data_IF_648551163929
#
_entry.id   IF_648551163929
#
_cell.length_a   1.000
_cell.length_b   1.000
_cell.length_c   1.000
_cell.angle_alpha   90.00
_cell.angle_beta   90.00
_cell.angle_gamma   90.00
#
_symmetry.space_group_name_H-M   'P 1'
#
loop_
_entity.id
_entity.type
_entity.pdbx_description
1 polymer ?
#
# COMPACT_ATOMS: atom_id res chain seq x y z
N UNK A 1 21.58 -10.36 -5.90
CA UNK A 1 20.92 -10.84 -7.00
C UNK A 1 20.43 -9.51 -7.50
N UNK A 2 20.35 -9.32 -9.04
CA UNK A 2 20.09 -7.75 -9.60
C UNK A 2 18.24 -8.59 -10.17
N UNK A 3 16.97 -7.32 -10.08
CA UNK A 3 15.91 -7.44 -10.35
C UNK A 3 15.88 -7.22 -12.03
N UNK A 4 15.11 -7.27 -12.90
CA UNK A 4 14.57 -6.84 -13.85
C UNK A 4 14.10 -4.95 -13.63
N UNK A 5 14.79 -4.35 -14.27
CA UNK A 5 14.35 -2.77 -14.17
C UNK A 5 12.50 -3.13 -13.97
N UNK A 6 11.97 -2.32 -13.08
CA UNK A 6 10.51 -1.67 -13.24
C UNK A 6 10.04 -0.37 -13.44
N UNK A 7 8.75 0.11 -14.14
CA UNK A 7 8.16 0.86 -14.41
C UNK A 7 7.26 1.09 -13.42
N UNK A 8 7.19 2.37 -12.88
CA UNK A 8 6.02 3.30 -12.21
C UNK A 8 5.08 3.70 -13.23
N UNK A 9 3.56 3.56 -13.07
CA UNK A 9 3.14 4.27 -14.06
C UNK A 9 1.73 4.53 -13.85
N UNK A 10 1.55 4.03 -12.45
CA UNK A 10 0.51 4.30 -11.37
C UNK A 10 0.88 4.68 -10.16
N UNK A 11 0.57 5.21 -8.97
CA UNK A 11 0.99 6.15 -8.11
C UNK A 11 -0.56 6.71 -7.06
N UNK A 12 -0.42 5.90 -5.86
CA UNK A 12 -1.78 6.90 -4.96
C UNK A 12 -0.91 6.65 -3.54
N UNK A 13 -1.61 7.69 -2.88
CA UNK A 13 -1.09 7.90 -1.25
C UNK A 13 -2.44 8.44 -0.61
N UNK A 14 -3.01 8.04 0.02
CA UNK A 14 -4.08 8.45 1.12
C UNK A 14 -3.75 8.31 2.24
N UNK A 15 -4.10 9.25 3.33
CA UNK A 15 -4.10 9.76 4.54
C UNK A 15 -5.17 10.96 4.72
N UNK A 16 -5.61 10.46 6.10
CA UNK A 16 -6.72 12.49 7.01
C UNK A 16 -5.61 13.15 6.60
N UNK A 17 -4.88 13.43 6.47
CA UNK A 17 -3.80 14.92 5.93
C UNK A 17 -3.77 14.83 4.73
N UNK A 18 -3.17 13.77 3.96
CA UNK A 18 -2.97 14.08 2.32
C UNK A 18 -4.01 12.80 1.58
N UNK A 19 -5.47 13.37 1.88
CA UNK A 19 -6.43 12.63 0.88
C UNK A 19 -5.95 12.41 -0.65
N UNK A 20 -4.75 11.70 -1.31
CA UNK A 20 -4.68 11.74 -2.51
C UNK A 20 -3.36 12.28 -3.02
N UNK A 21 -2.76 11.73 -3.88
CA UNK A 21 -1.45 12.03 -4.71
C UNK A 21 -1.51 13.23 -5.10
N UNK A 22 -2.30 14.18 -5.55
CA UNK A 22 -2.31 15.61 -5.91
C UNK A 22 -1.95 16.65 -4.75
N UNK A 23 -2.66 15.62 -3.65
CA UNK A 23 -1.86 16.69 -2.24
C UNK A 23 -0.91 16.17 -1.68
N UNK A 24 -0.63 14.77 -1.70
CA UNK A 24 0.59 14.57 -1.25
C UNK A 24 1.65 14.74 -1.50
N UNK A 25 1.85 14.37 -2.90
CA UNK A 25 2.99 15.10 -3.72
C UNK A 25 3.39 16.22 -3.68
N UNK A 26 2.74 17.63 -3.61
CA UNK A 26 3.68 18.40 -3.38
C UNK A 26 3.88 18.46 -2.16
N UNK A 27 3.32 18.15 -0.81
CA UNK A 27 3.25 18.62 0.33
C UNK A 27 4.36 17.51 0.95
N UNK A 28 4.88 16.40 0.20
CA UNK A 28 5.94 15.49 0.50
C UNK A 28 7.62 16.09 -0.46
N UNK A 29 7.39 17.46 -1.05
CA UNK A 29 8.13 17.97 -1.37
C UNK A 29 8.71 18.93 -1.03
N UNK A 30 7.70 20.17 -0.27
CA UNK A 30 7.45 20.84 0.61
C UNK A 30 7.18 22.05 0.27
N UNK A 31 6.59 21.77 -0.39
CA UNK A 31 5.76 23.19 -1.60
C UNK A 31 3.98 23.02 -1.67
N UNK A 32 3.56 21.72 -0.97
CA UNK A 32 1.93 22.11 -0.35
C UNK A 32 2.11 21.51 1.12
N UNK A 33 0.63 21.95 2.12
CA UNK A 33 0.25 21.90 2.90
C UNK A 33 -0.47 20.27 3.38
N UNK A 34 -0.46 19.80 4.30
CA UNK A 34 -1.54 18.97 4.73
C UNK A 34 -2.72 19.64 4.72
N UNK A 35 -4.02 18.86 4.35
CA UNK A 35 -5.59 19.38 4.85
C UNK A 35 -5.82 19.63 6.17
N UNK A 36 -6.38 20.51 6.41
CA UNK A 36 -7.33 21.23 7.59
C UNK A 36 -8.06 21.68 7.21
N UNK A 37 -9.48 21.16 7.84
CA UNK A 37 -9.57 19.98 8.38
C UNK A 37 -9.22 18.80 7.83
N UNK A 38 -8.46 17.61 8.68
CA UNK A 38 -8.91 15.72 7.89
C UNK A 38 -9.75 15.43 7.33
N UNK A 39 -9.81 14.75 6.29
CA UNK A 39 -10.30 14.31 4.77
C UNK A 39 -11.03 13.26 6.11
N UNK A 40 -12.43 13.21 5.84
CA UNK A 40 -13.10 11.79 6.01
C UNK A 40 -12.72 10.77 5.38
N UNK A 41 -12.48 9.45 5.80
CA UNK A 41 -12.32 8.12 5.57
C UNK A 41 -13.40 8.20 4.02
N UNK A 42 -12.40 7.63 2.86
CA UNK A 42 -12.51 6.93 1.61
C UNK A 42 -14.19 6.61 1.87
N UNK A 43 -14.75 6.56 0.69
CA UNK A 43 -15.69 5.59 0.40
C UNK A 43 -16.07 4.96 -1.27
N UNK A 44 -15.29 3.81 -1.16
CA UNK A 44 -14.72 3.41 -2.71
C UNK A 44 -15.97 3.49 -3.67
N UNK A 45 -15.99 4.05 -4.45
CA UNK A 45 -17.63 3.74 -5.42
C UNK A 45 -17.09 2.66 -6.35
N UNK A 46 -16.11 1.87 -6.52
CA UNK A 46 -15.77 0.52 -6.56
C UNK A 46 -17.37 -0.66 -6.23
N UNK A 47 -17.43 -0.74 -4.69
CA UNK A 47 -17.86 -1.07 -4.47
C UNK A 47 -19.62 -0.80 -4.26
N UNK A 48 -20.55 -1.69 -4.22
CA UNK A 48 -21.87 -1.62 -4.46
C UNK A 48 -22.60 -1.14 -3.13
N UNK A 49 -23.46 -0.21 -3.10
CA UNK A 49 -23.57 0.80 -1.79
C UNK A 49 -23.85 -0.20 -0.30
N UNK A 50 -24.25 -1.31 -0.25
CA UNK A 50 -24.33 -2.24 0.44
C UNK A 50 -22.79 -3.04 1.38
N UNK A 51 -22.08 -3.32 0.39
CA UNK A 51 -21.09 -3.62 0.42
C UNK A 51 -19.59 -2.18 1.07
N UNK A 52 -19.78 -0.86 0.46
CA UNK A 52 -19.30 0.45 0.75
C UNK A 52 -19.65 0.47 1.67
N UNK A 53 -21.08 0.02 2.51
CA UNK A 53 -21.69 0.75 4.01
C UNK A 53 -20.67 -0.33 5.19
N UNK A 54 -20.69 -1.53 4.55
CA UNK A 54 -20.47 -2.70 5.32
C UNK A 54 -18.29 -2.95 5.17
N UNK A 55 -17.95 -2.28 4.52
CA UNK A 55 -16.32 -2.35 4.12
C UNK A 55 -15.93 -1.51 5.67
N UNK A 56 -14.59 -2.65 6.30
CA UNK A 56 -14.05 -1.92 6.90
C UNK A 56 -13.12 -0.78 6.30
N UNK A 57 -12.41 -0.18 6.75
CA UNK A 57 -11.49 1.02 6.93
C UNK A 57 -10.24 0.29 6.16
N UNK A 58 -9.66 -0.50 6.37
CA UNK A 58 -8.36 -1.55 5.56
C UNK A 58 -8.73 -1.61 4.49
N UNK A 59 -9.93 -2.45 4.07
CA UNK A 59 -10.92 -2.24 2.71
C UNK A 59 -10.90 -0.90 2.28
N UNK A 60 -11.64 -0.26 2.86
CA UNK A 60 -12.15 0.98 2.03
C UNK A 60 -10.87 1.99 1.36
N UNK A 61 -9.53 1.69 2.35
CA UNK A 61 -8.53 2.56 1.93
C UNK A 61 -7.76 2.00 0.68
N UNK A 62 -7.58 0.47 1.13
CA UNK A 62 -6.90 -0.38 0.36
C UNK A 62 -7.49 -0.24 -1.81
N UNK A 63 -8.65 0.03 -1.80
CA UNK A 63 -9.37 0.01 -2.84
C UNK A 63 -9.28 1.51 -3.22
N UNK A 64 -9.53 2.43 -2.64
CA UNK A 64 -9.37 3.88 -2.72
C UNK A 64 -8.08 3.94 -3.58
N UNK A 65 -7.02 3.73 -3.17
CA UNK A 65 -5.76 3.83 -3.55
C UNK A 65 -5.72 3.08 -4.94
N UNK A 66 -5.71 1.51 -4.74
CA UNK A 66 -5.82 0.97 -6.01
C UNK A 66 -6.82 1.75 -7.45
N UNK A 67 -7.70 1.95 -7.12
CA UNK A 67 -8.63 3.19 -8.19
C UNK A 67 -7.86 4.15 -8.30
N UNK A 68 -7.48 4.73 -7.57
CA UNK A 68 -6.35 6.00 -8.12
C UNK A 68 -5.45 5.76 -8.92
N UNK A 69 -4.64 4.33 -8.55
CA UNK A 69 -3.24 4.47 -8.85
C UNK A 69 -3.54 3.56 -10.43
N UNK A 70 -4.57 2.91 -10.28
CA UNK A 70 -4.39 1.95 -11.53
C UNK A 70 -5.56 2.95 -12.58
N UNK A 71 -6.00 4.41 -12.40
CA UNK A 71 -7.19 5.13 -13.15
C UNK A 71 -5.63 6.04 -13.83
N UNK A 72 -4.78 6.38 -13.06
CA UNK A 72 -3.41 7.18 -13.58
C UNK A 72 -2.79 6.40 -14.23
N UNK A 73 -2.55 5.13 -14.24
CA UNK A 73 -1.35 4.40 -15.02
C UNK A 73 -2.04 3.92 -16.15
N UNK A 74 -3.84 4.12 -16.80
CA UNK A 74 -4.56 4.12 -17.78
C UNK A 74 -4.72 2.65 -18.39
N UNK A 75 -4.38 2.02 -17.19
CA UNK A 75 -4.81 0.24 -17.55
C UNK A 75 -6.00 -0.08 -16.83
N UNK A 76 -6.57 -0.93 -17.60
CA UNK A 76 -7.35 -1.95 -17.37
C UNK A 76 -7.43 -3.01 -15.59
N UNK A 77 -8.04 -2.33 -14.78
CA UNK A 77 -8.28 -3.44 -13.48
C UNK A 77 -8.49 -4.72 -13.83
N UNK A 78 -9.09 -5.11 -14.45
CA UNK A 78 -9.18 -6.47 -14.88
C UNK A 78 -7.99 -7.70 -15.09
N UNK A 79 -6.83 -6.68 -15.90
CA UNK A 79 -6.09 -6.88 -16.44
C UNK A 79 -4.31 -7.30 -15.48
N UNK A 80 -4.79 -6.78 -14.32
CA UNK A 80 -3.05 -6.53 -13.36
C UNK A 80 -3.26 -8.11 -12.43
N UNK A 81 -2.01 -8.39 -12.21
CA UNK A 81 -1.92 -9.05 -11.08
C UNK A 81 -2.27 -8.20 -9.84
N UNK A 82 -2.03 -8.52 -8.43
CA UNK A 82 -2.22 -7.81 -7.37
C UNK A 82 -1.55 -8.44 -6.29
N UNK A 83 -0.83 -7.56 -5.77
CA UNK A 83 -0.13 -7.74 -4.38
C UNK A 83 -1.10 -6.51 -3.18
N UNK A 84 -1.61 -7.62 -2.28
CA UNK A 84 -1.95 -6.53 -1.05
C UNK A 84 -1.36 -6.97 -0.26
N UNK A 85 -0.60 -5.42 0.62
CA UNK A 85 0.74 -5.83 1.93
C UNK A 85 -0.17 -5.47 2.65
N UNK A 86 -0.52 -5.63 4.43
CA UNK A 86 -0.46 -5.18 5.31
C UNK A 86 0.70 -5.77 6.61
N UNK A 87 1.06 -5.02 7.33
CA UNK A 87 2.00 -5.86 8.75
C UNK A 87 0.21 -6.39 9.81
N UNK A 88 -0.40 -5.76 9.62
CA UNK A 88 -1.51 -6.42 10.89
C UNK A 88 -2.84 -7.14 9.96
N UNK A 89 -3.28 -6.18 8.56
CA UNK A 89 -4.46 -6.60 8.64
C UNK A 89 -5.59 -5.82 9.43
N UNK A 90 -6.94 -6.08 8.99
CA UNK A 90 -8.06 -5.45 9.76
C UNK A 90 -7.81 -5.69 11.37
N UNK A 91 -7.21 -4.64 11.94
CA UNK A 91 -6.91 -5.06 13.23
C UNK A 91 -8.32 -4.98 14.63
N UNK A 92 -9.12 -3.94 13.89
CA UNK A 92 -10.28 -3.42 14.50
C UNK A 92 -10.95 -4.70 14.36
N UNK A 93 -11.68 -5.52 13.49
CA UNK A 93 -12.20 -6.55 13.18
C UNK A 93 -11.42 -7.75 14.04
N UNK A 94 -10.26 -7.94 14.08
CA UNK A 94 -9.46 -8.62 15.07
C UNK A 94 -9.85 -8.93 16.13
N UNK A 95 -9.88 -7.50 16.75
CA UNK A 95 -10.17 -7.18 18.34
C UNK A 95 -11.99 -7.15 18.75
N UNK A 96 -12.55 -6.98 17.17
CA UNK A 96 -14.15 -7.74 17.32
C UNK A 96 -14.26 -9.15 17.65
N UNK A 97 -13.73 -10.13 16.56
CA UNK A 97 -13.54 -11.24 16.76
C UNK A 97 -13.41 -11.78 18.03
N UNK A 98 -11.92 -11.35 18.43
CA UNK A 98 -11.26 -12.16 19.50
C UNK A 98 -12.56 -11.73 20.66
N UNK A 99 -12.51 -10.42 20.71
CA UNK A 99 -13.67 -10.38 22.20
C UNK A 99 -15.27 -10.89 21.92
N UNK A 100 -15.74 -11.09 21.06
CA UNK A 100 -16.82 -11.66 20.50
C UNK A 100 -16.67 -13.52 21.21
N UNK A 101 -15.75 -13.84 20.57
CA UNK A 101 -15.43 -15.59 20.87
C UNK A 101 -15.10 -15.56 22.51
N UNK A 102 -14.75 -14.10 23.59
CA UNK A 102 -14.59 -14.49 24.87
C UNK A 102 -15.45 -13.79 25.53
N UNK A 103 -16.97 -13.66 24.98
CA UNK A 103 -17.67 -13.17 25.82
C UNK A 103 -19.08 -14.14 25.06
N UNK A 104 -19.09 -14.12 24.68
CA UNK A 104 -20.79 -14.71 23.46
C UNK A 104 -19.74 -15.62 22.21
N UNK A 105 -19.77 -16.59 22.15
CA UNK A 105 -19.26 -17.16 21.06
C UNK A 105 -19.82 -17.76 20.02
N UNK A 106 -21.43 -17.61 20.56
CA UNK A 106 -22.87 -17.87 19.76
C UNK A 106 -23.11 -16.94 18.46
N UNK A 107 -22.58 -15.51 19.12
CA UNK A 107 -23.12 -14.28 18.41
C UNK A 107 -22.09 -13.70 17.30
N UNK A 108 -21.35 -14.51 16.46
CA UNK A 108 -20.65 -14.07 15.97
C UNK A 108 -21.15 -13.76 14.39
N UNK A 109 -20.63 -12.07 14.28
CA UNK A 109 -21.07 -11.77 12.67
C UNK A 109 -20.71 -12.49 11.30
N UNK A 110 -21.40 -13.08 10.67
CA UNK A 110 -20.46 -13.72 9.29
C UNK A 110 -20.07 -13.08 8.69
N UNK A 111 -20.25 -11.40 8.19
CA UNK A 111 -19.87 -10.37 8.06
C UNK A 111 -18.68 -10.36 8.16
N UNK A 112 -18.64 -9.61 9.95
CA UNK A 112 -17.47 -9.09 9.99
C UNK A 112 -16.32 -10.41 10.06
N UNK A 113 -16.53 -11.96 10.50
CA UNK A 113 -15.51 -12.50 10.02
C UNK A 113 -14.67 -13.14 8.57
N UNK A 114 -16.07 -12.96 7.55
CA UNK A 114 -15.22 -12.92 6.43
C UNK A 114 -14.38 -11.53 6.01
N UNK A 115 -14.34 -10.39 7.00
CA UNK A 115 -13.79 -9.10 7.21
C UNK A 115 -12.20 -9.71 7.69
N UNK A 116 -12.03 -10.46 9.09
CA UNK A 116 -10.86 -10.92 9.11
C UNK A 116 -9.97 -11.60 8.87
N UNK A 117 -10.33 -11.92 7.28
CA UNK A 117 -8.84 -12.70 6.78
C UNK A 117 -7.86 -11.55 5.84
N UNK A 118 -6.66 -11.81 6.32
CA UNK A 118 -5.38 -10.88 5.62
C UNK A 118 -5.86 -10.53 3.98
N UNK A 119 -5.95 -10.78 3.20
CA UNK A 119 -6.68 -11.00 2.07
C UNK A 119 -7.73 -10.26 1.40
N UNK A 120 -8.71 -10.22 3.02
CA UNK A 120 -10.20 -9.21 2.44
C UNK A 120 -10.00 -8.50 1.45
N UNK A 121 -9.45 -7.44 2.03
CA UNK A 121 -9.07 -6.21 0.54
C UNK A 121 -8.80 -6.50 -0.90
N UNK A 122 -7.46 -7.83 -1.11
CA UNK A 122 -7.55 -8.37 -2.22
C UNK A 122 -8.88 -9.15 -2.73
N UNK A 123 -9.58 -9.73 -2.37
CA UNK A 123 -11.17 -10.30 -2.55
C UNK A 123 -11.70 -9.93 -3.19
N UNK A 124 -11.96 -8.33 -2.63
CA UNK A 124 -13.07 -7.35 -2.57
C UNK A 124 -12.63 -6.46 -3.95
N UNK A 125 -11.09 -6.70 -4.15
CA UNK A 125 -10.55 -5.85 -5.32
C UNK A 125 -10.97 -6.87 -6.46
N UNK A 126 -10.44 -7.81 -6.63
CA UNK A 126 -11.23 -8.97 -7.66
C UNK A 126 -12.81 -9.04 -7.90
N UNK A 127 -13.64 -9.25 -6.39
CA UNK A 127 -14.82 -9.18 -6.97
C UNK A 127 -14.94 -7.72 -7.72
N UNK A 128 -15.00 -6.95 -7.04
CA UNK A 128 -15.43 -4.66 -7.61
C UNK A 128 -14.71 -5.07 -9.11
N UNK A 129 -14.20 -5.03 -9.40
CA UNK A 129 -13.48 -5.30 -10.69
C UNK A 129 -13.39 -6.08 -12.12
N UNK A 130 -13.69 -7.71 -11.34
CA UNK A 130 -13.33 -8.27 -12.19
C UNK A 130 -12.67 -9.22 -12.46
N UNK A 131 -11.45 -8.71 -12.01
CA UNK A 131 -10.24 -9.27 -12.08
C UNK A 131 -10.06 -10.96 -11.86
N UNK A 132 -9.54 -11.95 -12.80
CA UNK A 132 -9.25 -13.18 -12.53
C UNK A 132 -7.46 -13.26 -12.43
N UNK A 133 -7.03 -12.35 -12.41
CA UNK A 133 -5.10 -12.69 -12.48
C UNK A 133 -4.95 -12.99 -10.92
N UNK A 134 -3.90 -13.52 -10.73
CA UNK A 134 -3.33 -13.81 -10.00
C UNK A 134 -3.51 -12.66 -8.81
N UNK A 135 -3.81 -13.05 -7.48
CA UNK A 135 -3.79 -12.32 -6.24
C UNK A 135 -2.70 -12.91 -4.91
N UNK A 136 -2.08 -11.83 -4.60
CA UNK A 136 -1.01 -12.44 -3.67
C UNK A 136 -1.61 -11.20 -2.23
N UNK A 137 -1.80 -11.81 -0.75
CA UNK A 137 -1.47 -10.52 0.35
C UNK A 137 -0.29 -11.37 1.23
N UNK A 138 0.28 -10.11 1.48
CA UNK A 138 1.64 -10.34 2.18
C UNK A 138 1.49 -9.98 3.86
N UNK A 139 2.20 -10.38 4.55
CA UNK A 139 2.49 -9.82 5.81
C UNK A 139 4.25 -9.66 6.20
N UNK A 140 4.43 -8.79 6.31
CA UNK A 140 6.12 -9.23 7.02
C UNK A 140 6.26 -8.12 8.13
N UNK A 141 5.53 -7.94 8.89
CA UNK A 141 5.29 -7.46 9.96
C UNK A 141 5.92 -5.90 9.53
N UNK A 142 6.90 -5.59 10.14
CA UNK A 142 7.76 -3.72 9.63
C UNK A 142 8.47 -3.61 9.01
N UNK A 143 8.56 -4.66 7.90
CA UNK A 143 8.93 -5.01 6.93
C UNK A 143 8.04 -5.17 5.46
N UNK A 144 6.85 -5.12 5.90
CA UNK A 144 5.46 -5.63 5.02
C UNK A 144 5.47 -4.77 3.83
N UNK A 145 5.91 -3.25 3.54
CA UNK A 145 5.60 -2.88 2.63
C UNK A 145 6.78 -3.39 1.68
N UNK A 146 7.93 -3.38 1.77
CA UNK A 146 9.22 -4.08 1.02
C UNK A 146 9.04 -5.65 0.99
N UNK A 147 8.40 -6.14 1.91
CA UNK A 147 8.06 -7.55 1.24
C UNK A 147 6.86 -7.72 0.33
N UNK A 148 6.18 -6.71 0.49
CA UNK A 148 4.83 -6.74 -0.89
C UNK A 148 5.74 -6.26 -2.22
N UNK A 149 6.69 -5.01 -1.91
CA UNK A 149 7.46 -4.66 -3.01
C UNK A 149 8.19 -5.56 -3.48
N UNK A 150 8.95 -6.68 -2.56
CA UNK A 150 9.54 -7.57 -3.77
C UNK A 150 8.68 -8.76 -4.26
N UNK A 151 7.52 -8.95 -3.65
CA UNK A 151 6.46 -9.79 -4.15
C UNK A 151 5.87 -9.53 -5.40
N UNK A 152 5.89 -8.22 -5.69
CA UNK A 152 5.51 -7.14 -7.04
C UNK A 152 6.39 -7.73 -7.96
N UNK A 153 7.78 -6.96 -7.56
CA UNK A 153 8.90 -7.71 -8.70
C UNK A 153 8.73 -8.83 -9.39
N UNK A 154 8.87 -10.03 -8.45
CA UNK A 154 8.93 -11.39 -8.39
C UNK A 154 7.81 -11.72 -9.61
N UNK A 155 6.86 -11.13 -9.11
CA UNK A 155 5.73 -11.57 -10.17
C UNK A 155 5.55 -10.63 -11.58
N UNK A 156 5.90 -9.65 -11.68
CA UNK A 156 6.29 -8.89 -12.55
C UNK A 156 7.41 -9.02 -13.34
N UNK A 157 8.15 -9.57 -12.94
CA UNK A 157 9.31 -10.39 -13.51
C UNK A 157 9.04 -12.14 -14.54
N UNK A 158 7.85 -12.91 -13.68
CA UNK A 158 7.35 -14.33 -13.70
C UNK A 158 6.99 -14.00 -15.12
N UNK A 159 5.84 -13.15 -14.61
CA UNK A 159 4.52 -12.95 -15.65
C UNK A 159 4.74 -12.16 -17.00
N UNK A 160 5.72 -11.27 -16.80
CA UNK A 160 6.07 -10.37 -17.57
C UNK A 160 5.06 -9.15 -17.89
N UNK A 161 4.31 -9.39 -16.99
CA UNK A 161 2.72 -8.22 -16.79
C UNK A 161 2.75 -7.56 -15.70
N UNK A 162 1.71 -6.41 -15.92
CA UNK A 162 1.81 -5.01 -15.06
C UNK A 162 1.50 -5.80 -13.66
N UNK A 163 1.72 -5.12 -12.35
CA UNK A 163 1.27 -5.41 -11.29
C UNK A 163 0.76 -4.57 -10.31
N UNK A 164 -0.28 -4.54 -9.46
CA UNK A 164 -0.52 -3.56 -9.18
C UNK A 164 -0.15 -4.22 -7.09
N UNK A 165 0.62 -2.94 -6.86
CA UNK A 165 0.91 -3.55 -5.50
C UNK A 165 -0.11 -2.22 -4.37
N UNK A 166 -0.87 -2.45 -3.29
CA UNK A 166 -1.29 -1.81 -2.66
C UNK A 166 -0.74 -2.11 -1.01
N UNK A 167 -0.25 -0.88 -0.25
CA UNK A 167 0.05 -1.19 0.88
C UNK A 167 -1.30 -0.66 1.94
N UNK A 168 -1.53 -1.05 3.10
CA UNK A 168 -2.48 -1.04 3.75
C UNK A 168 -2.31 -0.91 5.69
N UNK A 169 -2.24 0.41 6.46
CA UNK A 169 -2.52 0.10 7.87
C UNK A 169 -3.22 0.81 8.37
N UNK A 170 -3.83 0.26 9.35
CA UNK A 170 -5.55 1.26 10.18
C UNK A 170 -4.73 1.04 11.51
N UNK A 171 -5.21 1.98 12.53
CA UNK A 171 -5.30 2.38 13.62
C UNK A 171 -5.85 0.75 14.84
N UNK A 172 -4.67 0.55 15.85
CA UNK A 172 -4.76 -0.84 16.66
C UNK A 172 -5.97 -0.42 17.47
N UNK A 173 -7.02 -0.92 17.75
CA UNK A 173 -7.76 -0.95 18.82
C UNK A 173 -8.12 -1.75 19.79
N UNK A 174 -8.61 -1.44 20.99
CA UNK A 174 -9.16 -2.69 21.43
C UNK A 174 -8.17 -3.22 22.34
N UNK A 175 -7.63 -4.49 22.77
CA UNK A 175 -6.91 -5.02 23.30
C UNK A 175 -5.42 -5.49 22.43
N UNK A 176 -6.16 -5.41 20.92
CA UNK A 176 -4.48 -5.52 19.95
C UNK A 176 -3.69 -4.35 20.25
N UNK A 177 -4.14 -2.99 20.56
CA UNK A 177 -3.62 -1.73 20.94
C UNK A 177 -2.50 -1.96 22.19
N UNK A 178 -2.47 -3.14 23.05
CA UNK A 178 -1.88 -3.52 23.96
C UNK A 178 -0.58 -4.18 23.46
N UNK A 179 -0.52 -4.62 22.37
CA UNK A 179 0.62 -5.03 21.34
C UNK A 179 0.82 -4.67 20.35
N UNK A 180 0.05 -4.03 19.67
CA UNK A 180 0.82 -3.08 18.29
C UNK A 180 0.65 -1.30 18.48
N UNK A 181 1.89 -0.98 18.03
CA UNK A 181 1.74 0.94 17.55
C UNK A 181 1.53 0.97 16.36
N UNK A 182 0.43 0.70 15.41
CA UNK A 182 0.22 1.21 14.29
C UNK A 182 -0.98 2.69 14.89
N UNK A 183 -0.39 3.49 14.42
CA UNK A 183 -1.63 4.48 14.32
C UNK A 183 -1.99 5.45 13.06
N UNK A 184 -3.27 6.07 13.12
CA UNK A 184 -3.77 6.78 12.04
C UNK A 184 -4.59 5.25 11.10
N UNK A 185 -4.50 6.03 10.36
CA UNK A 185 -4.97 5.39 9.05
C UNK A 185 -3.87 5.61 7.34
N UNK A 186 -3.35 4.86 7.02
CA UNK A 186 -2.27 5.30 5.87
C UNK A 186 -2.53 3.75 4.35
N UNK A 187 -2.60 4.50 3.59
CA UNK A 187 -2.75 3.53 2.18
C UNK A 187 -1.81 4.18 0.98
N UNK A 188 -1.28 3.06 0.54
CA UNK A 188 -0.49 3.50 -0.72
C UNK A 188 -0.42 2.39 -1.46
N UNK A 189 -0.36 3.13 -3.07
CA UNK A 189 -0.27 2.13 -3.93
C UNK A 189 0.80 2.20 -5.41
N UNK A 190 1.29 1.37 -5.89
CA UNK A 190 2.09 1.33 -6.99
C UNK A 190 1.36 0.62 -8.29
N UNK A 191 1.13 0.86 -9.63
CA UNK A 191 1.48 0.26 -10.81
C UNK A 191 2.36 0.35 -11.55
N UNK A 192 3.17 -1.32 -11.38
CA UNK A 192 4.52 -1.33 -11.79
C UNK A 192 4.05 -2.53 -12.82
N UNK A 193 5.24 -2.14 -14.20
CA UNK A 193 5.08 -2.57 -15.36
C UNK A 193 6.93 -2.36 -15.86
N UNK A 194 6.79 -4.10 -16.52
CA UNK A 194 7.80 -4.14 -16.66
C UNK A 194 8.88 -3.69 -17.79
N UNK A 195 7.85 -3.04 -18.65
CA UNK A 195 8.00 -2.46 -20.11
C UNK A 195 7.56 -1.06 -19.49
N UNK A 196 8.39 0.58 -20.41
CA UNK A 196 8.11 1.50 -19.95
C UNK A 196 6.63 2.00 -20.75
N UNK A 197 6.07 2.17 -20.13
CA UNK A 197 4.35 2.86 -21.23
C UNK A 197 4.72 4.23 -21.54
N UNK A 198 3.13 4.76 -21.72
CA UNK A 198 3.22 6.22 -22.52
C UNK A 198 3.12 6.88 -20.53
N UNK A 199 2.76 6.27 -19.51
CA UNK A 199 2.17 6.69 -17.92
C UNK A 199 3.57 6.31 -17.77
N UNK A 200 4.24 6.35 -18.08
CA UNK A 200 5.62 6.10 -17.17
C UNK A 200 6.18 7.45 -16.27
N UNK A 201 6.11 7.10 -14.93
CA UNK A 201 6.37 8.58 -13.86
C UNK A 201 7.45 8.09 -13.78
N UNK A 202 8.86 6.82 -13.32
CA UNK A 202 9.89 6.58 -12.43
C UNK A 202 10.21 5.15 -13.16
N UNK A 203 11.61 5.01 -13.48
CA UNK A 203 12.18 3.80 -13.46
C UNK A 203 12.52 3.20 -12.23
N UNK A 204 12.48 1.98 -11.40
CA UNK A 204 13.19 1.06 -10.31
C UNK A 204 13.89 0.17 -10.99
N UNK A 205 15.02 0.13 -10.19
CA UNK A 205 16.04 -0.93 -10.45
C UNK A 205 16.43 -1.44 -9.07
N UNK A 206 16.12 -2.81 -8.67
CA UNK A 206 16.41 -3.60 -7.69
C UNK A 206 17.70 -4.71 -7.78
N UNK A 207 17.69 -4.52 -5.99
CA UNK A 207 18.50 -5.80 -5.93
C UNK A 207 18.21 -6.16 -4.25
N UNK A 208 18.50 -7.58 -4.02
CA UNK A 208 18.85 -8.23 -3.09
C UNK A 208 20.05 -7.86 -2.33
N UNK A 209 20.17 -7.43 -1.26
CA UNK A 209 21.75 -6.71 -0.55
C UNK A 209 21.48 -7.60 1.14
N UNK A 210 22.68 -8.18 0.95
CA UNK A 210 22.95 -8.94 2.26
C UNK A 210 23.00 -8.34 3.71
N UNK A 211 22.91 -8.25 4.66
CA UNK A 211 22.75 -7.87 5.69
C UNK A 211 21.45 -6.99 6.78
N UNK A 212 21.88 -6.44 7.80
CA UNK A 212 20.90 -5.74 8.55
C UNK A 212 20.42 -4.37 7.49
N UNK A 213 19.35 -4.23 7.41
CA UNK A 213 19.65 -2.22 6.90
C UNK A 213 18.45 -1.67 8.29
N UNK A 214 18.63 -0.34 8.31
CA UNK A 214 18.28 0.34 9.01
C UNK A 214 17.10 0.61 8.17
N UNK A 215 15.69 1.41 8.93
CA UNK A 215 14.90 2.09 8.61
C UNK A 215 15.10 3.59 8.53
N UNK A 216 14.82 3.77 6.88
CA UNK A 216 14.69 5.03 5.98
C UNK A 216 14.05 6.22 7.07
N UNK A 217 14.86 7.15 8.01
CA UNK A 217 14.07 7.99 8.09
C UNK A 217 12.93 9.07 7.02
N UNK A 218 12.00 9.75 7.48
CA UNK A 218 10.91 10.50 6.84
C UNK A 218 11.86 12.02 6.70
N UNK A 219 11.51 12.41 5.89
CA UNK A 219 11.98 13.64 5.55
C UNK A 219 11.11 14.80 5.34
N UNK A 220 10.27 14.87 5.44
CA UNK A 220 9.11 15.58 4.79
C UNK A 220 8.07 16.11 5.89
N UNK A 221 7.85 17.31 6.48
CA UNK A 221 6.70 17.57 7.62
C UNK A 221 6.29 16.78 7.14
N UNK A 222 5.24 16.54 6.19
CA UNK A 222 4.33 15.96 5.53
C UNK A 222 3.86 14.67 5.96
N UNK A 223 4.74 13.71 5.85
CA UNK A 223 5.03 12.40 6.37
C UNK A 223 5.31 12.36 7.52
N UNK A 224 5.97 12.80 8.73
CA UNK A 224 6.54 13.20 10.06
C UNK A 224 5.07 12.53 10.74
N UNK A 225 3.96 12.98 10.47
CA UNK A 225 2.49 12.52 11.46
C UNK A 225 2.23 11.10 10.99
N UNK A 226 2.23 10.24 9.81
CA UNK A 226 2.08 8.60 9.45
C UNK A 226 3.13 8.41 10.56
N UNK A 227 4.14 8.53 10.80
CA UNK A 227 5.26 7.73 10.91
C UNK A 227 5.16 6.85 12.25
N UNK A 228 4.14 6.59 12.84
CA UNK A 228 3.40 5.87 13.80
C UNK A 228 2.27 4.62 12.75
N UNK A 229 1.96 4.94 11.80
CA UNK A 229 1.68 3.92 11.09
C UNK A 229 2.16 2.51 10.63
N UNK A 230 1.86 1.82 11.30
CA UNK A 230 2.64 0.07 10.18
C UNK A 230 2.98 0.15 9.14
N UNK A 231 2.17 0.95 7.86
CA UNK A 231 2.54 1.18 6.88
C UNK A 231 3.46 2.34 6.41
N UNK A 232 4.16 2.79 7.16
CA UNK A 232 5.27 3.94 7.08
C UNK A 232 6.39 3.91 6.57
N UNK A 233 7.13 2.47 6.57
CA UNK A 233 8.01 1.62 5.53
C UNK A 233 7.88 1.99 4.24
N UNK A 234 6.59 2.46 3.77
CA UNK A 234 6.36 2.78 2.86
C UNK A 234 7.00 4.20 1.93
N UNK A 235 6.68 5.33 3.28
CA UNK A 235 6.46 6.85 2.76
C UNK A 235 7.91 7.02 2.15
N UNK A 236 9.19 6.33 2.94
CA UNK A 236 10.64 6.55 2.08
C UNK A 236 10.50 6.85 0.62
N UNK A 237 10.17 5.35 -0.02
CA UNK A 237 9.75 5.71 -1.57
C UNK A 237 8.70 6.67 -2.28
N UNK A 238 7.78 6.83 -1.33
CA UNK A 238 6.99 7.66 -2.08
C UNK A 238 7.24 8.67 -1.96
N UNK A 239 8.42 9.58 -0.80
CA UNK A 239 9.20 11.03 -1.05
C UNK A 239 10.01 11.54 -1.74
N UNK A 240 10.77 10.05 -1.84
CA UNK A 240 11.47 10.17 -3.41
C UNK A 240 10.77 9.82 -4.82
N UNK A 241 9.90 9.58 -5.32
CA UNK A 241 9.00 9.25 -6.30
C UNK A 241 8.39 10.79 -6.25
N UNK A 242 7.56 11.30 -5.43
CA UNK A 242 7.23 12.48 -5.29
C UNK A 242 8.55 13.68 -6.02
N UNK A 243 9.82 13.85 -5.18
CA UNK A 243 11.04 14.31 -5.80
C UNK A 243 11.46 14.58 -6.99
N UNK A 244 11.46 13.28 -7.40
CA UNK A 244 11.80 12.95 -8.86
C UNK A 244 13.43 13.06 -9.26
N UNK A 245 13.95 13.84 -7.86
CA UNK A 245 15.95 13.55 -8.58
C UNK A 245 16.16 11.83 -8.11
N UNK A 246 16.96 11.26 -8.68
CA UNK A 246 17.36 9.87 -8.81
C UNK A 246 17.97 9.36 -7.21
N UNK A 247 17.82 8.76 -6.72
CA UNK A 247 18.00 8.23 -5.06
C UNK A 247 18.00 6.53 -5.16
N UNK A 248 18.93 6.25 -4.24
CA UNK A 248 19.15 4.91 -3.76
C UNK A 248 18.75 4.74 -2.73
N UNK A 249 17.30 4.07 -2.03
CA UNK A 249 16.56 3.71 -0.94
C UNK A 249 17.17 2.38 -0.40
N UNK A 250 17.42 1.50 0.73
CA UNK A 250 17.56 -0.15 0.90
C UNK A 250 16.55 0.21 1.91
N UNK A 251 15.39 -0.83 1.39
CA UNK A 251 13.97 -0.78 2.26
C UNK A 251 14.99 -2.41 3.75
N UNK A 252 14.39 -2.64 4.27
CA UNK A 252 14.59 -3.89 5.04
C UNK A 252 13.79 -4.59 4.68
N UNK A 253 13.73 -5.91 4.28
CA UNK A 253 13.29 -7.34 4.36
C UNK A 253 13.00 -8.10 5.36
N UNK A 254 14.23 -7.99 6.31
CA UNK A 254 14.48 -8.88 7.48
C UNK A 254 15.60 -8.32 7.94
N UNK A 255 15.69 -8.90 9.30
CA UNK A 255 17.23 -9.03 10.14
C UNK A 255 18.68 -9.18 9.06
N UNK A 256 18.46 -9.50 7.87
CA UNK A 256 19.68 -10.37 7.21
C UNK A 256 19.67 -9.55 5.77
N UNK A 257 18.34 -9.15 5.38
CA UNK A 257 18.74 -8.87 4.23
C UNK A 257 17.60 -7.44 3.47
N UNK A 258 18.10 -7.16 2.76
CA UNK A 258 17.49 -5.28 2.46
C UNK A 258 17.02 -5.75 0.79
N UNK A 259 16.16 -4.57 0.36
CA UNK A 259 16.17 -4.67 -0.80
C UNK A 259 16.47 -3.33 -1.41
N UNK A 260 17.68 -3.42 -2.15
CA UNK A 260 17.83 -1.91 -2.43
C UNK A 260 17.70 -1.42 -3.53
N UNK A 261 16.80 -0.13 -3.99
CA UNK A 261 16.24 0.15 -5.21
C UNK A 261 16.30 1.45 -5.42
N UNK A 262 17.05 1.48 -6.74
CA UNK A 262 17.17 3.05 -7.53
C UNK A 262 16.63 3.53 -7.94
N UNK A 263 15.92 4.61 -7.77
CA UNK A 263 15.14 5.72 -8.38
C UNK A 263 15.29 6.48 -9.17
N UNK A 264 14.98 6.18 -10.82
CA UNK A 264 15.35 6.95 -11.84
C UNK A 264 13.59 8.10 -12.55
N UNK A 265 13.35 9.57 -12.12
CA UNK A 265 12.62 9.61 -13.12
C UNK A 265 12.60 9.70 -14.63
N UNK A 266 11.23 9.05 -14.94
CA UNK A 266 10.97 8.92 -16.49
C UNK A 266 10.39 10.15 -16.96
N UNK A 267 11.73 11.11 -17.25
CA UNK A 267 11.56 12.43 -18.05
C UNK A 267 10.89 12.30 -18.85
N UNK A 268 10.39 13.05 -19.57
CA UNK A 268 9.79 13.23 -21.01
C UNK A 268 10.44 13.48 -21.56
N UNK A 269 10.75 12.67 -22.63
CA UNK A 269 11.73 13.53 -24.44
C UNK A 269 10.29 13.89 -24.68
N UNK A 270 10.57 15.44 -24.78
CA UNK A 270 10.22 16.08 -25.85
C UNK A 270 10.63 16.33 -26.83
#
# INVERSE_FOLDING_TARGET
MSLPSLFVEGIALWAPTLPGWDTAAPALRGEGRAVDPPAARPSPELLPAAERRRAPDSVALSLEVAARAVAQSGRAPSDLLSVFTSAHGDLAITDYVCSTLARAPWSMSPTRFHNSVHNAASGYWGIATGCMQASTAVSAFECSFAAGLLEAWTQAAADAGPVLLVGCDVTATGALASTNDSRGLLAVALVLAPQRGPHALARLDAMLVPGATERIPLRSEAALPLAGNAMADALPLFETLAGGAPEVLTLPLSAMLGLRVQVCACRDRG
#
